data_IF_493982658634
#
_entry.id   IF_493982658634
#
_cell.length_a   1.000
_cell.length_b   1.000
_cell.length_c   1.000
_cell.angle_alpha   90.00
_cell.angle_beta   90.00
_cell.angle_gamma   90.00
#
_symmetry.space_group_name_H-M   'P 1'
#
loop_
_entity.id
_entity.type
_entity.pdbx_description
1 polymer ?
2 non-polymer ?
3 non-polymer ?
4 water ?
#
# COMPACT_ATOMS: atom_id res chain seq x y z
N UNK A 10 -12.35 -10.51 -13.42
CA UNK A 10 -11.23 -10.42 -12.49
C UNK A 10 -11.39 -9.22 -11.57
N UNK A 11 -11.84 -8.11 -12.15
CA UNK A 11 -12.05 -6.90 -11.34
C UNK A 11 -13.29 -7.04 -10.47
N UNK A 12 -14.35 -7.66 -10.99
CA UNK A 12 -15.52 -7.94 -10.15
C UNK A 12 -15.13 -8.81 -8.97
N UNK A 13 -14.33 -9.85 -9.21
CA UNK A 13 -13.86 -10.70 -8.12
C UNK A 13 -13.03 -9.90 -7.12
N UNK A 14 -12.18 -9.00 -7.63
CA UNK A 14 -11.35 -8.17 -6.75
C UNK A 14 -12.20 -7.28 -5.87
N UNK A 15 -13.22 -6.65 -6.44
CA UNK A 15 -14.02 -5.71 -5.65
C UNK A 15 -14.78 -6.42 -4.55
N UNK A 16 -15.30 -7.62 -4.83
CA UNK A 16 -15.93 -8.41 -3.78
C UNK A 16 -14.91 -8.85 -2.74
N UNK A 17 -13.74 -9.30 -3.17
CA UNK A 17 -12.70 -9.70 -2.23
C UNK A 17 -12.28 -8.53 -1.36
N UNK A 18 -12.17 -7.33 -1.95
CA UNK A 18 -11.74 -6.16 -1.18
C UNK A 18 -12.80 -5.74 -0.18
N UNK A 19 -14.07 -5.83 -0.57
CA UNK A 19 -15.16 -5.57 0.37
C UNK A 19 -15.03 -6.46 1.60
N UNK A 20 -14.84 -7.77 1.39
CA UNK A 20 -14.69 -8.67 2.52
C UNK A 20 -13.41 -8.38 3.28
N UNK A 21 -12.34 -7.97 2.56
CA UNK A 21 -11.09 -7.60 3.23
C UNK A 21 -11.31 -6.42 4.16
N UNK A 22 -12.08 -5.42 3.73
CA UNK A 22 -12.36 -4.27 4.59
C UNK A 22 -13.15 -4.70 5.83
N UNK A 23 -14.13 -5.59 5.66
CA UNK A 23 -14.89 -6.06 6.82
C UNK A 23 -13.97 -6.73 7.83
N UNK A 24 -13.04 -7.56 7.33
CA UNK A 24 -12.13 -8.25 8.24
C UNK A 24 -11.13 -7.26 8.81
N UNK A 25 -10.71 -6.27 8.02
CA UNK A 25 -9.82 -5.23 8.53
C UNK A 25 -10.45 -4.52 9.73
N UNK A 26 -11.72 -4.15 9.61
CA UNK A 26 -12.43 -3.51 10.72
C UNK A 26 -12.40 -4.38 11.96
N UNK A 27 -12.59 -5.70 11.79
CA UNK A 27 -12.53 -6.60 12.93
C UNK A 27 -11.14 -6.67 13.53
N UNK A 28 -10.11 -6.79 12.68
CA UNK A 28 -8.76 -6.95 13.19
C UNK A 28 -8.27 -5.68 13.88
N UNK A 29 -8.66 -4.52 13.36
CA UNK A 29 -8.34 -3.25 14.00
C UNK A 29 -9.06 -3.13 15.34
N UNK A 30 -10.35 -3.47 15.37
CA UNK A 30 -11.09 -3.44 16.63
C UNK A 30 -10.50 -4.39 17.64
N UNK A 31 -10.07 -5.58 17.21
CA UNK A 31 -9.51 -6.55 18.15
C UNK A 31 -8.24 -6.02 18.79
N UNK A 32 -7.39 -5.34 18.01
CA UNK A 32 -6.16 -4.83 18.60
C UNK A 32 -6.45 -3.61 19.48
N UNK A 33 -7.46 -2.80 19.14
CA UNK A 33 -7.87 -1.71 20.02
C UNK A 33 -8.28 -2.23 21.39
N UNK A 34 -9.14 -3.24 21.41
CA UNK A 34 -9.62 -3.81 22.67
C UNK A 34 -8.45 -4.37 23.48
N UNK A 35 -7.49 -4.99 22.80
CA UNK A 35 -6.35 -5.59 23.50
C UNK A 35 -5.46 -4.55 24.14
N UNK A 36 -5.17 -3.46 23.42
CA UNK A 36 -4.33 -2.41 23.98
C UNK A 36 -4.99 -1.79 25.21
N UNK A 37 -6.31 -1.61 25.15
CA UNK A 37 -7.03 -0.98 26.24
C UNK A 37 -7.07 -1.88 27.47
N UNK A 38 -7.09 -3.19 27.27
CA UNK A 38 -7.05 -4.15 28.37
C UNK A 38 -5.63 -4.42 28.85
N UNK A 39 -4.62 -3.80 28.23
CA UNK A 39 -3.22 -3.97 28.61
C UNK A 39 -2.81 -5.43 28.67
N UNK A 40 -3.19 -6.18 27.62
CA UNK A 40 -2.87 -7.61 27.62
C UNK A 40 -1.38 -7.82 27.38
N UNK A 41 -0.90 -9.01 27.73
CA UNK A 41 0.52 -9.29 27.67
C UNK A 41 1.03 -9.43 26.25
N UNK A 42 2.35 -9.34 26.13
CA UNK A 42 3.00 -9.31 24.81
C UNK A 42 2.66 -10.54 23.97
N UNK A 43 2.47 -11.71 24.59
CA UNK A 43 2.28 -12.93 23.78
C UNK A 43 0.94 -12.89 23.05
N UNK A 44 -0.13 -12.59 23.77
CA UNK A 44 -1.45 -12.49 23.14
C UNK A 44 -1.50 -11.29 22.21
N UNK A 45 -0.87 -10.18 22.61
CA UNK A 45 -0.83 -8.99 21.75
C UNK A 45 -0.09 -9.28 20.47
N UNK A 46 1.01 -10.02 20.53
CA UNK A 46 1.75 -10.35 19.30
C UNK A 46 0.90 -11.14 18.34
N UNK A 47 0.01 -12.01 18.82
CA UNK A 47 -0.87 -12.71 17.87
C UNK A 47 -1.71 -11.72 17.09
N UNK A 48 -2.21 -10.68 17.76
CA UNK A 48 -3.02 -9.69 17.07
C UNK A 48 -2.19 -8.86 16.10
N UNK A 49 -0.96 -8.48 16.49
CA UNK A 49 -0.05 -7.80 15.58
C UNK A 49 0.19 -8.68 14.35
N UNK A 50 0.51 -9.95 14.58
CA UNK A 50 0.84 -10.81 13.45
C UNK A 50 -0.40 -11.05 12.57
N UNK A 51 -1.59 -11.07 13.17
CA UNK A 51 -2.80 -11.22 12.37
C UNK A 51 -3.07 -9.99 11.51
N UNK A 52 -2.73 -8.79 12.02
CA UNK A 52 -2.83 -7.59 11.19
C UNK A 52 -1.85 -7.65 10.04
N UNK A 53 -0.61 -8.06 10.32
CA UNK A 53 0.39 -8.15 9.26
C UNK A 53 -0.03 -9.16 8.22
N UNK A 54 -0.55 -10.31 8.64
CA UNK A 54 -1.02 -11.33 7.69
C UNK A 54 -2.14 -10.75 6.83
N UNK A 55 -3.00 -9.92 7.42
CA UNK A 55 -4.12 -9.37 6.68
C UNK A 55 -3.64 -8.42 5.61
N UNK A 56 -2.64 -7.57 5.92
CA UNK A 56 -2.06 -6.73 4.88
C UNK A 56 -1.40 -7.58 3.79
N UNK A 57 -0.71 -8.66 4.16
CA UNK A 57 -0.12 -9.54 3.15
C UNK A 57 -1.19 -10.03 2.18
N UNK A 58 -2.38 -10.34 2.69
CA UNK A 58 -3.46 -10.81 1.83
C UNK A 58 -3.96 -9.70 0.91
N UNK A 59 -3.97 -8.45 1.39
CA UNK A 59 -4.29 -7.32 0.52
C UNK A 59 -3.34 -7.27 -0.65
N UNK A 60 -2.03 -7.39 -0.39
CA UNK A 60 -1.08 -7.29 -1.50
C UNK A 60 -1.29 -8.42 -2.49
N UNK A 61 -1.63 -9.61 -1.99
CA UNK A 61 -1.92 -10.73 -2.88
C UNK A 61 -3.10 -10.43 -3.79
N UNK A 62 -4.18 -9.93 -3.23
CA UNK A 62 -5.36 -9.67 -4.04
C UNK A 62 -5.11 -8.52 -5.02
N UNK A 63 -4.31 -7.53 -4.61
CA UNK A 63 -3.95 -6.44 -5.51
C UNK A 63 -3.12 -6.93 -6.67
N UNK A 64 -2.22 -7.90 -6.42
CA UNK A 64 -1.41 -8.42 -7.51
C UNK A 64 -2.28 -9.13 -8.53
N UNK A 65 -3.31 -9.84 -8.07
CA UNK A 65 -4.22 -10.48 -9.01
C UNK A 65 -5.00 -9.43 -9.80
N UNK A 66 -5.43 -8.36 -9.13
CA UNK A 66 -6.21 -7.32 -9.78
C UNK A 66 -5.35 -6.57 -10.81
N UNK A 67 -4.07 -6.38 -10.50
CA UNK A 67 -3.18 -5.73 -11.47
C UNK A 67 -3.05 -6.55 -12.74
N UNK A 68 -3.09 -7.87 -12.61
CA UNK A 68 -3.05 -8.71 -13.80
C UNK A 68 -4.34 -8.60 -14.57
N UNK A 69 -5.47 -8.49 -13.85
CA UNK A 69 -6.77 -8.45 -14.52
C UNK A 69 -6.98 -7.12 -15.24
N UNK A 70 -6.64 -6.01 -14.59
CA UNK A 70 -6.88 -4.68 -15.18
C UNK A 70 -5.97 -3.70 -14.43
N UNK A 71 -4.73 -3.57 -14.92
CA UNK A 71 -3.76 -2.70 -14.27
C UNK A 71 -4.26 -1.25 -14.21
N UNK A 72 -4.91 -0.79 -15.28
CA UNK A 72 -5.39 0.58 -15.30
C UNK A 72 -6.42 0.82 -14.21
N UNK A 73 -7.35 -0.12 -14.02
CA UNK A 73 -8.33 0.04 -12.97
C UNK A 73 -7.65 0.02 -11.61
N UNK A 74 -6.74 -0.93 -11.39
CA UNK A 74 -6.04 -0.98 -10.12
C UNK A 74 -5.32 0.35 -9.89
N UNK A 75 -4.62 0.82 -10.91
CA UNK A 75 -3.95 2.14 -10.80
C UNK A 75 -4.89 3.32 -10.64
N UNK A 76 -6.09 3.25 -11.15
CA UNK A 76 -6.95 4.40 -11.04
C UNK A 76 -7.34 4.71 -9.60
N UNK A 77 -7.24 3.71 -8.72
CA UNK A 77 -7.73 3.86 -7.36
C UNK A 77 -9.22 4.02 -7.26
N UNK A 78 -9.96 3.73 -8.33
CA UNK A 78 -11.39 3.95 -8.30
C UNK A 78 -12.09 2.88 -7.48
N UNK A 79 -11.36 1.83 -7.10
CA UNK A 79 -11.80 0.83 -6.14
C UNK A 79 -11.63 1.30 -4.70
N UNK A 80 -10.95 2.41 -4.48
CA UNK A 80 -10.90 3.02 -3.15
C UNK A 80 -11.88 4.19 -3.11
N UNK A 81 -12.05 4.75 -1.91
CA UNK A 81 -12.98 5.85 -1.76
C UNK A 81 -12.31 7.17 -2.18
N UNK A 82 -13.15 8.18 -2.41
CA UNK A 82 -12.68 9.40 -3.07
C UNK A 82 -11.55 10.07 -2.29
N UNK A 83 -11.70 10.19 -0.97
CA UNK A 83 -10.67 10.90 -0.20
C UNK A 83 -9.34 10.14 -0.19
N UNK A 84 -9.37 8.80 -0.22
CA UNK A 84 -8.13 8.03 -0.27
C UNK A 84 -7.36 8.30 -1.55
N UNK A 85 -8.07 8.64 -2.63
CA UNK A 85 -7.40 8.85 -3.91
C UNK A 85 -6.49 10.07 -3.88
N UNK A 86 -6.72 11.02 -2.97
CA UNK A 86 -5.83 12.17 -2.86
C UNK A 86 -4.46 11.81 -2.32
N UNK A 87 -4.29 10.59 -1.80
CA UNK A 87 -3.06 10.16 -1.14
C UNK A 87 -2.47 8.93 -1.82
N UNK A 88 -2.80 8.72 -3.08
CA UNK A 88 -2.36 7.55 -3.82
C UNK A 88 -0.99 7.80 -4.44
N UNK A 89 -0.18 6.74 -4.48
CA UNK A 89 1.08 6.74 -5.19
C UNK A 89 1.22 5.35 -5.77
N UNK A 90 1.26 5.24 -7.11
CA UNK A 90 1.40 3.96 -7.81
C UNK A 90 0.53 2.87 -7.20
N UNK A 91 -0.78 3.07 -7.23
CA UNK A 91 -1.69 2.00 -6.89
C UNK A 91 -1.89 1.74 -5.41
N UNK A 92 -1.44 2.64 -4.56
CA UNK A 92 -1.72 2.50 -3.14
C UNK A 92 -1.23 3.71 -2.38
N UNK A 93 -1.07 3.54 -1.07
CA UNK A 93 -0.61 4.68 -0.29
C UNK A 93 0.91 4.78 -0.35
N UNK A 94 1.42 5.96 0.00
CA UNK A 94 2.86 6.20 -0.03
C UNK A 94 3.45 5.77 1.31
N UNK A 95 4.32 4.74 1.34
CA UNK A 95 4.82 4.28 2.65
C UNK A 95 5.53 5.37 3.44
N UNK A 96 6.28 6.25 2.78
CA UNK A 96 6.99 7.29 3.52
C UNK A 96 6.03 8.23 4.23
N UNK A 97 4.85 8.47 3.66
CA UNK A 97 3.85 9.31 4.30
C UNK A 97 3.14 8.57 5.42
N UNK A 98 2.87 7.28 5.23
CA UNK A 98 2.24 6.51 6.30
C UNK A 98 3.14 6.41 7.52
N UNK A 99 4.46 6.40 7.32
CA UNK A 99 5.37 6.43 8.46
C UNK A 99 5.16 7.70 9.29
N UNK A 100 4.95 8.84 8.63
CA UNK A 100 4.65 10.08 9.37
C UNK A 100 3.32 9.95 10.12
N UNK A 101 2.34 9.29 9.53
CA UNK A 101 1.02 9.16 10.16
C UNK A 101 1.14 8.45 11.51
N UNK A 102 1.88 7.35 11.54
CA UNK A 102 1.95 6.51 12.75
C UNK A 102 3.01 6.95 13.73
N UNK A 103 3.92 7.84 13.33
CA UNK A 103 5.08 8.19 14.14
C UNK A 103 4.70 8.61 15.55
N UNK A 104 3.69 9.46 15.77
CA UNK A 104 3.39 9.89 17.15
C UNK A 104 2.91 8.77 18.04
N UNK A 105 2.40 7.69 17.47
CA UNK A 105 1.79 6.60 18.21
C UNK A 105 2.76 5.46 18.50
N UNK A 106 3.80 5.28 17.68
CA UNK A 106 4.83 4.29 17.98
C UNK A 106 5.85 4.84 18.97
N UNK A 107 5.88 6.17 19.15
CA UNK A 107 6.71 6.78 20.17
C UNK A 107 6.22 6.35 21.56
N UNK A 108 7.10 6.42 22.58
CA UNK A 108 8.51 6.83 22.50
C UNK A 108 9.41 5.79 21.84
N UNK A 109 10.32 6.28 21.00
CA UNK A 109 11.31 5.43 20.34
C UNK A 109 12.66 5.63 21.02
N UNK A 110 13.45 4.56 21.08
CA UNK A 110 14.82 4.72 21.51
C UNK A 110 15.63 5.43 20.42
N UNK A 111 16.85 5.85 20.76
CA UNK A 111 17.71 6.47 19.75
C UNK A 111 17.96 5.53 18.59
N UNK A 112 18.22 4.25 18.85
CA UNK A 112 18.42 3.32 17.75
C UNK A 112 17.15 3.16 16.92
N UNK A 113 16.00 3.05 17.58
CA UNK A 113 14.76 2.91 16.82
C UNK A 113 14.49 4.15 15.98
N UNK A 114 14.78 5.33 16.54
CA UNK A 114 14.59 6.57 15.78
C UNK A 114 15.45 6.59 14.54
N UNK A 115 16.72 6.20 14.66
CA UNK A 115 17.58 6.13 13.49
C UNK A 115 17.05 5.13 12.48
N UNK A 116 16.60 3.97 12.95
CA UNK A 116 16.09 2.96 12.03
C UNK A 116 14.84 3.43 11.31
N UNK A 117 13.91 4.08 12.02
CA UNK A 117 12.67 4.51 11.38
C UNK A 117 12.93 5.64 10.39
N UNK A 118 13.73 6.63 10.78
CA UNK A 118 14.01 7.72 9.85
C UNK A 118 14.79 7.22 8.63
N UNK A 119 15.71 6.29 8.84
CA UNK A 119 16.41 5.69 7.69
C UNK A 119 15.44 4.99 6.76
N UNK A 120 14.50 4.21 7.33
CA UNK A 120 13.49 3.54 6.51
C UNK A 120 12.65 4.55 5.75
N UNK A 121 12.29 5.66 6.41
CA UNK A 121 11.48 6.68 5.74
C UNK A 121 12.25 7.32 4.60
N UNK A 122 13.52 7.64 4.82
CA UNK A 122 14.34 8.23 3.76
C UNK A 122 14.52 7.26 2.60
N UNK A 123 14.81 5.99 2.90
CA UNK A 123 15.01 5.01 1.84
C UNK A 123 13.73 4.74 1.07
N UNK A 124 12.58 4.71 1.76
CA UNK A 124 11.31 4.56 1.06
C UNK A 124 11.02 5.77 0.19
N UNK A 125 11.31 6.98 0.70
CA UNK A 125 11.16 8.18 -0.11
C UNK A 125 12.02 8.12 -1.37
N UNK A 126 13.25 7.65 -1.24
CA UNK A 126 14.13 7.55 -2.41
C UNK A 126 13.61 6.53 -3.40
N UNK A 127 13.13 5.40 -2.89
CA UNK A 127 12.57 4.36 -3.76
C UNK A 127 11.29 4.85 -4.44
N UNK A 128 10.45 5.60 -3.71
CA UNK A 128 9.22 6.11 -4.30
C UNK A 128 9.53 7.06 -5.45
N UNK A 129 10.49 7.96 -5.24
CA UNK A 129 10.86 8.92 -6.27
C UNK A 129 11.41 8.21 -7.51
N UNK A 130 12.24 7.18 -7.31
CA UNK A 130 12.81 6.47 -8.44
C UNK A 130 11.74 5.70 -9.21
N UNK A 131 10.82 5.06 -8.51
CA UNK A 131 9.73 4.37 -9.19
C UNK A 131 8.82 5.35 -9.92
N UNK A 132 8.51 6.50 -9.28
CA UNK A 132 7.70 7.52 -9.94
C UNK A 132 8.37 8.04 -11.21
N UNK A 133 9.70 8.21 -11.17
CA UNK A 133 10.40 8.69 -12.37
C UNK A 133 10.35 7.66 -13.49
N UNK A 134 10.48 6.37 -13.14
CA UNK A 134 10.42 5.33 -14.15
C UNK A 134 9.03 5.18 -14.74
N UNK A 135 8.00 5.26 -13.89
CA UNK A 135 6.63 5.19 -14.36
C UNK A 135 6.31 6.40 -15.23
N UNK A 136 6.79 7.58 -14.83
CA UNK A 136 6.60 8.78 -15.65
C UNK A 136 7.21 8.59 -17.04
N UNK A 137 8.41 8.00 -17.11
CA UNK A 137 9.06 7.80 -18.40
C UNK A 137 8.28 6.81 -19.25
N UNK A 138 7.82 5.71 -18.64
CA UNK A 138 6.98 4.75 -19.35
C UNK A 138 5.73 5.42 -19.88
N UNK A 139 5.04 6.18 -19.03
CA UNK A 139 3.76 6.76 -19.42
C UNK A 139 3.93 7.79 -20.52
N UNK A 140 4.92 8.67 -20.40
CA UNK A 140 5.14 9.68 -21.43
C UNK A 140 5.61 9.08 -22.74
N UNK A 141 6.23 7.89 -22.68
CA UNK A 141 6.58 7.18 -23.90
C UNK A 141 5.38 6.51 -24.54
N UNK A 142 4.43 6.03 -23.72
CA UNK A 142 3.18 5.48 -24.24
C UNK A 142 2.33 6.55 -24.89
N UNK A 143 2.25 7.73 -24.27
CA UNK A 143 1.55 8.86 -24.89
C UNK A 143 2.10 9.12 -26.28
N UNK A 144 3.43 9.17 -26.39
CA UNK A 144 4.05 9.48 -27.67
C UNK A 144 3.85 8.35 -28.68
N UNK A 145 3.96 7.10 -28.23
CA UNK A 145 3.89 5.98 -29.15
C UNK A 145 2.47 5.68 -29.61
N UNK A 146 1.48 5.81 -28.73
CA UNK A 146 0.09 5.67 -29.15
C UNK A 146 -0.24 6.75 -30.16
N UNK A 147 0.21 7.98 -29.91
CA UNK A 147 -0.10 9.09 -30.81
C UNK A 147 0.40 8.80 -32.22
N UNK A 148 1.61 8.24 -32.34
CA UNK A 148 2.11 7.86 -33.67
C UNK A 148 1.28 6.72 -34.24
N UNK A 149 0.98 5.72 -33.43
CA UNK A 149 0.24 4.55 -33.84
C UNK A 149 -1.18 4.92 -34.27
N UNK A 156 -1.36 -3.26 -42.04
CA UNK A 156 -1.87 -4.61 -41.86
C UNK A 156 -1.45 -5.17 -40.50
N UNK A 157 -2.43 -5.64 -39.73
CA UNK A 157 -2.17 -6.10 -38.38
C UNK A 157 -1.75 -7.55 -38.47
N UNK A 158 -0.44 -7.80 -38.28
CA UNK A 158 0.10 -9.14 -38.23
C UNK A 158 0.34 -9.61 -36.79
N UNK A 159 -0.22 -8.91 -35.79
CA UNK A 159 -0.16 -9.33 -34.41
C UNK A 159 0.72 -8.47 -33.52
N UNK A 160 1.58 -7.63 -34.09
CA UNK A 160 2.45 -6.82 -33.25
C UNK A 160 1.73 -5.82 -32.36
N UNK A 161 0.67 -5.12 -32.79
CA UNK A 161 0.07 -4.13 -31.89
C UNK A 161 -0.43 -4.73 -30.59
N UNK A 162 -1.10 -5.89 -30.64
CA UNK A 162 -1.54 -6.51 -29.39
C UNK A 162 -0.35 -6.96 -28.55
N UNK A 163 0.64 -7.58 -29.18
CA UNK A 163 1.80 -8.03 -28.42
C UNK A 163 2.50 -6.87 -27.76
N UNK A 164 2.58 -5.73 -28.46
CA UNK A 164 3.20 -4.55 -27.88
C UNK A 164 2.40 -4.04 -26.70
N UNK A 165 1.08 -4.03 -26.83
CA UNK A 165 0.22 -3.64 -25.72
C UNK A 165 0.48 -4.53 -24.50
N UNK A 166 0.58 -5.83 -24.73
CA UNK A 166 0.88 -6.76 -23.63
C UNK A 166 2.19 -6.40 -22.95
N UNK A 167 3.24 -6.12 -23.73
CA UNK A 167 4.53 -5.76 -23.15
C UNK A 167 4.40 -4.53 -22.27
N UNK A 168 3.64 -3.55 -22.72
CA UNK A 168 3.47 -2.33 -21.93
C UNK A 168 2.59 -2.56 -20.72
N UNK A 169 1.56 -3.41 -20.83
CA UNK A 169 0.78 -3.76 -19.65
C UNK A 169 1.63 -4.46 -18.61
N UNK A 170 2.53 -5.34 -19.05
CA UNK A 170 3.42 -6.04 -18.13
C UNK A 170 4.36 -5.05 -17.45
N UNK A 171 4.81 -4.03 -18.17
CA UNK A 171 5.69 -3.01 -17.58
C UNK A 171 4.94 -2.20 -16.55
N UNK A 172 3.68 -1.82 -16.84
CA UNK A 172 2.88 -1.09 -15.85
C UNK A 172 2.63 -1.95 -14.63
N UNK A 173 2.31 -3.22 -14.83
CA UNK A 173 2.08 -4.14 -13.71
C UNK A 173 3.32 -4.27 -12.83
N UNK A 174 4.50 -4.23 -13.46
CA UNK A 174 5.75 -4.33 -12.73
C UNK A 174 5.93 -3.14 -11.79
N UNK A 175 5.56 -1.94 -12.23
CA UNK A 175 5.63 -0.77 -11.35
C UNK A 175 4.71 -0.92 -10.15
N UNK A 176 3.46 -1.37 -10.39
CA UNK A 176 2.54 -1.63 -9.29
C UNK A 176 3.13 -2.66 -8.34
N UNK A 177 3.60 -3.78 -8.88
CA UNK A 177 4.16 -4.85 -8.05
C UNK A 177 5.31 -4.33 -7.20
N UNK A 178 6.16 -3.50 -7.78
CA UNK A 178 7.31 -2.95 -7.06
C UNK A 178 6.85 -1.99 -5.98
N UNK A 179 5.78 -1.23 -6.24
CA UNK A 179 5.25 -0.31 -5.23
C UNK A 179 4.63 -1.09 -4.08
N UNK A 180 3.88 -2.15 -4.37
CA UNK A 180 3.36 -2.99 -3.28
C UNK A 180 4.48 -3.70 -2.54
N UNK A 181 5.54 -4.12 -3.24
CA UNK A 181 6.68 -4.71 -2.56
C UNK A 181 7.28 -3.71 -1.56
N UNK A 182 7.42 -2.45 -1.96
CA UNK A 182 7.96 -1.43 -1.06
C UNK A 182 7.04 -1.24 0.12
N UNK A 183 5.72 -1.20 -0.11
CA UNK A 183 4.78 -1.05 1.00
C UNK A 183 4.91 -2.23 1.98
N UNK A 184 4.96 -3.45 1.45
CA UNK A 184 5.06 -4.62 2.31
C UNK A 184 6.39 -4.66 3.04
N UNK A 185 7.48 -4.33 2.34
CA UNK A 185 8.80 -4.30 2.97
C UNK A 185 8.83 -3.30 4.10
N UNK A 186 8.22 -2.12 3.92
CA UNK A 186 8.27 -1.09 4.95
C UNK A 186 7.50 -1.56 6.18
N UNK A 187 6.34 -2.18 5.97
CA UNK A 187 5.58 -2.74 7.08
C UNK A 187 6.39 -3.81 7.80
N UNK A 188 7.04 -4.70 7.05
CA UNK A 188 7.78 -5.79 7.68
C UNK A 188 9.02 -5.28 8.41
N UNK A 189 9.67 -4.24 7.88
CA UNK A 189 10.79 -3.63 8.59
C UNK A 189 10.33 -3.01 9.90
N UNK A 190 9.26 -2.23 9.86
CA UNK A 190 8.72 -1.61 11.09
C UNK A 190 8.42 -2.67 12.14
N UNK A 191 7.92 -3.85 11.71
CA UNK A 191 7.61 -4.90 12.67
C UNK A 191 8.85 -5.48 13.34
N UNK A 192 10.03 -5.28 12.76
CA UNK A 192 11.28 -5.73 13.37
C UNK A 192 11.91 -4.66 14.24
N UNK A 193 11.72 -3.38 13.89
CA UNK A 193 12.27 -2.27 14.66
C UNK A 193 11.54 -2.13 16.00
N UNK A 194 10.22 -2.30 15.99
CA UNK A 194 9.35 -1.93 17.09
C UNK A 194 9.09 -3.11 18.01
N UNK A 195 8.83 -2.81 19.28
CA UNK A 195 8.30 -3.86 20.14
C UNK A 195 6.90 -4.24 19.70
N UNK A 196 6.39 -5.32 20.29
CA UNK A 196 5.01 -5.72 20.03
C UNK A 196 4.04 -4.60 20.37
N UNK A 197 4.23 -3.96 21.53
CA UNK A 197 3.29 -2.92 21.94
C UNK A 197 3.38 -1.69 21.03
N UNK A 198 4.59 -1.27 20.68
CA UNK A 198 4.73 -0.17 19.72
C UNK A 198 4.08 -0.53 18.39
N UNK A 199 4.34 -1.75 17.91
CA UNK A 199 3.74 -2.18 16.64
C UNK A 199 2.23 -2.16 16.72
N UNK A 200 1.66 -2.65 17.82
CA UNK A 200 0.22 -2.64 18.00
C UNK A 200 -0.31 -1.20 17.96
N UNK A 201 0.36 -0.29 18.65
CA UNK A 201 -0.08 1.10 18.63
C UNK A 201 0.00 1.67 17.22
N UNK A 202 1.07 1.34 16.50
CA UNK A 202 1.21 1.83 15.13
C UNK A 202 0.16 1.24 14.20
N UNK A 203 -0.13 -0.06 14.34
CA UNK A 203 -1.17 -0.68 13.53
C UNK A 203 -2.54 -0.11 13.85
N UNK A 204 -2.80 0.17 15.13
CA UNK A 204 -4.07 0.79 15.48
C UNK A 204 -4.18 2.16 14.83
N UNK A 205 -3.12 2.96 14.91
CA UNK A 205 -3.14 4.29 14.30
C UNK A 205 -3.33 4.21 12.79
N UNK A 206 -2.60 3.30 12.14
CA UNK A 206 -2.74 3.11 10.70
C UNK A 206 -4.17 2.71 10.35
N UNK A 207 -4.73 1.76 11.10
CA UNK A 207 -6.09 1.32 10.82
C UNK A 207 -7.11 2.43 11.01
N UNK A 208 -6.96 3.23 12.06
CA UNK A 208 -7.89 4.32 12.31
C UNK A 208 -7.74 5.41 11.25
N UNK A 209 -6.51 5.63 10.78
CA UNK A 209 -6.28 6.56 9.69
C UNK A 209 -7.08 6.16 8.45
N UNK A 210 -6.95 4.91 8.04
CA UNK A 210 -7.67 4.44 6.85
C UNK A 210 -9.17 4.54 7.08
N UNK A 211 -9.64 4.16 8.27
CA UNK A 211 -11.06 4.19 8.56
C UNK A 211 -11.61 5.62 8.51
N UNK A 212 -10.85 6.57 9.05
CA UNK A 212 -11.27 7.97 9.03
C UNK A 212 -11.36 8.50 7.60
N UNK A 213 -10.41 8.10 6.74
CA UNK A 213 -10.47 8.54 5.34
C UNK A 213 -11.72 7.99 4.67
N UNK A 214 -12.03 6.71 4.88
CA UNK A 214 -13.25 6.13 4.32
C UNK A 214 -14.50 6.78 4.89
N UNK A 215 -14.51 7.08 6.19
CA UNK A 215 -15.66 7.76 6.78
C UNK A 215 -15.87 9.14 6.17
N UNK A 216 -14.77 9.87 5.94
CA UNK A 216 -14.86 11.18 5.32
C UNK A 216 -15.39 11.10 3.90
N UNK A 217 -15.02 10.04 3.17
CA UNK A 217 -15.52 9.90 1.80
C UNK A 217 -17.03 9.78 1.78
N UNK A 218 -17.63 9.18 2.81
CA UNK A 218 -19.09 9.13 2.89
C UNK A 218 -19.69 10.53 2.92
N UNK A 219 -18.99 11.49 3.54
CA UNK A 219 -19.46 12.86 3.53
C UNK A 219 -19.35 13.47 2.14
N UNK A 220 -18.32 13.10 1.39
CA UNK A 220 -18.19 13.60 0.03
C UNK A 220 -19.22 13.00 -0.91
N UNK A 221 -19.87 11.91 -0.50
CA UNK A 221 -20.89 11.27 -1.32
C UNK A 221 -22.28 11.62 -0.81
#
# INVERSE_FOLDING_TARGET
GPAAGNMNSGIAAFEMEYTHWLEEQNRRVSEIRTALQAHIGDIELKMLVDSCLNHYANLFRMKADAAKADVFFLMSGMWRTSTERFFQWIGGFRPSELLNVVMPYVEPLTDQQLLEVRNLQQSSQQAEEALSQGLDKLQQGLVESIAIQIKVVESVNHGAPMASAMENLQALESFVNQADHLRQQTLQQMSKILTTRQAARGLLALGEYFHRLRALSSLWAARPREHTGGDYKDDDDKSSGYPYDVPDYA
#
